data_IF_240815241958
#
_entry.id   IF_240815241958
#
_cell.length_a   1.000
_cell.length_b   1.000
_cell.length_c   1.000
_cell.angle_alpha   90.00
_cell.angle_beta   90.00
_cell.angle_gamma   90.00
#
_symmetry.space_group_name_H-M   'P 1'
#
loop_
_entity.id
_entity.type
_entity.pdbx_description
1 polymer ?
#
# COMPACT_ATOMS: atom_id res chain seq x y z
N UNK A 1 10.45 -29.74 -1.30
CA UNK A 1 9.80 -29.14 -2.73
C UNK A 1 8.15 -29.66 -2.11
N UNK A 2 7.18 -28.74 -2.19
CA UNK A 2 5.44 -28.87 -2.40
C UNK A 2 5.19 -27.71 -2.21
N UNK A 3 4.68 -26.49 -2.84
CA UNK A 3 4.26 -25.63 -2.47
C UNK A 3 2.88 -26.06 -2.65
N UNK A 4 2.21 -25.49 -1.28
CA UNK A 4 0.37 -25.16 -1.16
C UNK A 4 0.09 -23.88 -0.91
N UNK A 5 0.65 -22.57 -2.05
CA UNK A 5 0.28 -21.53 -1.56
C UNK A 5 -1.51 -21.44 -1.53
N UNK A 6 -2.37 -21.68 -0.67
CA UNK A 6 -3.65 -21.73 -0.25
C UNK A 6 -4.09 -21.11 1.64
N UNK A 7 -4.18 -20.43 1.95
CA UNK A 7 -4.60 -19.73 3.32
C UNK A 7 -4.02 -18.35 2.98
N UNK A 8 -4.11 -17.45 2.74
CA UNK A 8 -4.04 -15.65 2.40
C UNK A 8 -5.67 -15.96 3.49
N UNK A 9 -6.09 -16.37 4.73
CA UNK A 9 -6.80 -15.80 5.51
C UNK A 9 -6.68 -15.33 6.48
N UNK A 10 -6.02 -14.26 6.80
CA UNK A 10 -5.95 -13.66 8.08
C UNK A 10 -5.29 -12.21 7.29
N UNK A 11 -5.85 -11.28 6.89
CA UNK A 11 -5.60 -9.79 6.60
C UNK A 11 -6.59 -9.14 7.93
N UNK A 12 -5.49 -9.58 9.07
CA UNK A 12 -5.44 -8.94 10.09
C UNK A 12 -5.26 -7.40 9.89
N UNK A 13 -5.94 -6.61 10.04
CA UNK A 13 -6.17 -5.24 10.06
C UNK A 13 -6.00 -4.29 10.87
N UNK A 14 -5.00 -5.18 12.09
CA UNK A 14 -4.96 -4.85 13.08
C UNK A 14 -3.57 -3.92 13.40
N UNK A 15 -2.18 -4.55 12.61
CA UNK A 15 -1.00 -3.76 12.95
C UNK A 15 -0.32 -2.94 11.77
N UNK A 16 -1.11 -2.05 11.79
CA UNK A 16 -0.34 -1.03 10.36
C UNK A 16 0.15 0.04 10.67
N UNK A 17 -0.07 0.38 12.26
CA UNK A 17 1.11 1.40 13.01
C UNK A 17 2.21 1.62 12.71
N UNK A 18 2.85 0.15 12.89
CA UNK A 18 4.29 0.13 12.19
C UNK A 18 4.63 -0.29 10.64
N UNK A 19 3.50 -0.70 10.04
CA UNK A 19 3.47 -1.29 9.13
C UNK A 19 3.41 -0.15 7.52
N UNK A 20 2.75 0.83 8.08
CA UNK A 20 2.08 1.82 6.91
C UNK A 20 3.57 2.69 7.21
N UNK A 21 4.34 2.94 7.54
CA UNK A 21 5.44 3.63 7.06
C UNK A 21 6.20 2.85 6.33
N UNK A 22 6.58 1.49 6.41
CA UNK A 22 7.34 1.12 4.94
C UNK A 22 6.87 0.60 3.80
N UNK A 23 5.46 0.72 3.57
CA UNK A 23 4.07 0.36 3.02
C UNK A 23 4.04 2.04 1.68
N UNK A 24 4.29 2.77 2.69
CA UNK A 24 4.37 4.31 1.90
C UNK A 24 5.68 4.62 1.61
N UNK A 25 6.84 4.40 1.77
CA UNK A 25 8.00 4.57 1.12
C UNK A 25 8.33 3.42 -0.27
N UNK A 26 7.57 2.19 -0.21
CA UNK A 26 7.73 1.22 -0.84
C UNK A 26 6.20 1.52 -2.00
N UNK A 27 5.58 2.12 -1.48
CA UNK A 27 4.49 2.76 -2.59
C UNK A 27 4.87 4.11 -3.30
N UNK A 28 5.69 4.88 -2.77
CA UNK A 28 5.97 6.07 -3.11
C UNK A 28 6.93 5.88 -4.29
N UNK A 29 8.04 4.97 -4.19
CA UNK A 29 9.26 4.71 -4.91
C UNK A 29 8.63 3.41 -6.18
N UNK A 30 7.60 2.37 -5.84
CA UNK A 30 6.99 2.12 -6.99
C UNK A 30 6.32 3.01 -8.16
N UNK A 31 5.37 4.26 -7.46
CA UNK A 31 4.90 4.74 -8.39
C UNK A 31 5.53 6.15 -8.39
N UNK A 32 6.80 6.53 -8.12
CA UNK A 32 7.22 8.04 -8.31
C UNK A 32 6.87 8.80 -7.70
N UNK A 33 6.23 8.79 -6.79
CA UNK A 33 5.86 9.97 -5.81
C UNK A 33 6.20 10.23 -4.44
N UNK A 34 5.72 11.27 -4.23
CA UNK A 34 6.27 11.92 -2.90
C UNK A 34 5.94 11.61 -1.52
N UNK A 35 6.75 10.43 -0.49
CA UNK A 35 6.11 10.06 0.77
C UNK A 35 4.81 10.48 1.29
N UNK A 36 4.51 12.08 1.45
CA UNK A 36 4.17 13.21 1.34
C UNK A 36 2.18 12.93 0.67
N UNK A 37 2.24 12.65 -0.71
CA UNK A 37 1.50 12.10 -1.32
C UNK A 37 0.95 10.61 -1.11
N UNK A 38 1.73 9.39 -1.27
CA UNK A 38 1.34 8.25 -0.50
C UNK A 38 0.79 8.26 0.60
N UNK A 39 1.18 9.08 1.74
CA UNK A 39 0.72 9.20 3.01
C UNK A 39 -0.70 9.53 2.88
N UNK A 40 -1.06 10.92 2.44
CA UNK A 40 -2.28 11.19 1.96
C UNK A 40 -3.42 10.51 1.35
N UNK A 41 -2.59 9.80 0.14
CA UNK A 41 -3.40 8.47 -0.67
C UNK A 41 -4.03 7.57 0.68
N UNK A 42 -2.89 7.15 1.53
CA UNK A 42 -3.28 6.23 2.47
C UNK A 42 -3.74 6.83 3.81
N UNK A 43 -4.02 7.95 3.42
CA UNK A 43 -5.18 8.27 4.64
C UNK A 43 -6.35 9.20 4.13
N UNK A 44 -6.77 9.00 2.86
CA UNK A 44 -7.36 9.47 2.89
C UNK A 44 -8.53 8.32 2.24
N UNK A 45 -8.23 6.89 1.29
CA UNK A 45 -8.98 5.91 0.79
C UNK A 45 -8.05 4.60 1.95
N UNK A 46 -7.37 5.01 2.68
CA UNK A 46 -7.16 3.85 4.02
C UNK A 46 -6.16 2.66 3.08
N UNK A 47 -5.93 1.14 3.80
CA UNK A 47 -5.15 0.73 3.06
C UNK A 47 -5.99 -0.30 1.89
N UNK A 48 -6.76 0.75 0.82
CA UNK A 48 -7.33 -0.57 -0.18
C UNK A 48 -6.14 -0.23 -1.16
N UNK A 49 -4.77 -1.21 -1.52
CA UNK A 49 -4.21 -1.21 -2.69
C UNK A 49 -4.82 -1.01 -3.77
N UNK A 50 -5.72 -1.68 -4.54
CA UNK A 50 -6.34 -1.08 -5.71
C UNK A 50 -6.71 0.26 -5.99
N UNK A 51 -7.52 1.25 -5.03
CA UNK A 51 -8.10 2.35 -4.88
C UNK A 51 -6.47 2.79 -4.86
N UNK A 52 -5.04 3.00 -4.11
CA UNK A 52 -4.35 4.05 -3.65
C UNK A 52 -3.54 3.67 -5.29
N UNK A 53 -3.54 2.46 -6.18
CA UNK A 53 -2.85 2.35 -6.78
C UNK A 53 -3.03 3.28 -8.27
N UNK A 54 -4.16 3.41 -8.26
CA UNK A 54 -5.32 3.87 -9.46
C UNK A 54 -5.16 5.32 -9.12
N UNK A 55 -5.24 5.92 -7.96
CA UNK A 55 -4.79 7.42 -7.77
C UNK A 55 -3.41 7.70 -8.02
N UNK A 56 -2.36 7.00 -7.65
CA UNK A 56 -1.09 7.09 -7.57
C UNK A 56 -0.91 7.06 -9.02
N UNK A 57 -1.30 6.51 -9.93
CA UNK A 57 -0.84 6.77 -11.01
C UNK A 57 -1.66 8.06 -12.14
N UNK A 58 -2.29 8.35 -11.41
CA UNK A 58 -3.07 9.56 -11.82
C UNK A 58 -1.76 11.03 -11.29
N UNK A 59 -1.06 10.79 -9.91
CA UNK A 59 0.05 11.65 -9.44
C UNK A 59 1.12 11.51 -10.89
N UNK A 60 0.99 10.28 -11.15
CA UNK A 60 2.75 10.34 -11.56
C UNK A 60 2.36 11.04 -13.73
N UNK A 61 3.16 12.29 -13.14
CA UNK A 61 3.38 13.28 -14.56
C UNK A 61 4.53 12.46 -15.39
#
# INVERSE_FOLDING_TARGET
>A
MADNKSKTGGADRIRVAGGQEYEVRDFADKFGISSGEARDLIERFGTDRETLEREARKLKK
#
